data_IF_012865853568
#
_entry.id   IF_012865853568
#
_cell.length_a   1.000
_cell.length_b   1.000
_cell.length_c   1.000
_cell.angle_alpha   90.00
_cell.angle_beta   90.00
_cell.angle_gamma   90.00
#
_symmetry.space_group_name_H-M   'P 1'
#
loop_
_entity.id
_entity.type
_entity.pdbx_description
1 polymer ?
#
# COMPACT_ATOMS: atom_id res chain seq x y z
N UNK A 1 2.40 -15.36 10.39
CA UNK A 1 0.83 -14.81 9.70
C UNK A 1 1.68 -14.44 8.77
N UNK A 2 1.29 -15.54 7.68
CA UNK A 2 1.47 -15.42 5.99
C UNK A 2 0.70 -14.43 5.58
N UNK A 3 0.91 -12.72 5.24
CA UNK A 3 0.69 -12.07 4.46
C UNK A 3 1.03 -11.48 2.98
N UNK A 4 0.51 -10.75 2.43
CA UNK A 4 0.72 -9.80 1.28
C UNK A 4 0.99 -8.50 1.89
N UNK A 5 2.47 -8.28 1.89
CA UNK A 5 2.70 -6.88 2.49
C UNK A 5 2.87 -5.59 0.29
N UNK A 6 2.06 -4.60 0.84
CA UNK A 6 2.02 -3.49 -0.57
C UNK A 6 2.31 -2.54 0.10
N UNK A 7 3.49 -1.96 -0.58
CA UNK A 7 4.33 -0.70 -0.59
C UNK A 7 4.46 0.05 -1.71
N UNK A 8 4.44 1.53 -0.98
CA UNK A 8 3.96 2.15 -2.08
C UNK A 8 5.25 1.96 -3.45
N UNK A 9 4.70 2.05 -4.64
CA UNK A 9 5.68 2.28 -5.54
C UNK A 9 6.55 1.31 -5.76
N UNK A 10 6.56 -0.48 -5.02
CA UNK A 10 6.73 -1.51 -4.95
C UNK A 10 6.09 -2.37 -5.56
N UNK A 11 6.39 -3.58 -5.99
CA UNK A 11 5.37 -5.13 -6.55
C UNK A 11 5.09 -5.35 -4.45
N UNK A 12 4.16 -6.27 -4.60
CA UNK A 12 3.76 -6.95 -3.83
C UNK A 12 4.85 -7.65 -2.83
N UNK A 13 4.84 -8.03 -1.84
CA UNK A 13 5.53 -9.32 -1.14
C UNK A 13 4.92 -10.01 -0.41
N UNK A 14 4.96 -11.49 -0.60
CA UNK A 14 4.94 -12.51 0.36
C UNK A 14 5.81 -12.56 1.64
N UNK A 15 5.28 -12.44 3.26
CA UNK A 15 6.06 -12.16 4.10
C UNK A 15 5.33 -12.72 5.30
N UNK A 16 6.04 -13.66 6.08
CA UNK A 16 5.71 -14.55 7.40
C UNK A 16 5.98 -13.09 8.41
N UNK A 17 4.69 -12.32 9.13
CA UNK A 17 4.81 -11.38 10.80
C UNK A 17 4.54 -12.55 11.61
N UNK A 18 4.66 -11.62 12.79
CA UNK A 18 4.44 -12.18 13.74
C UNK A 18 3.13 -11.86 14.09
N UNK A 19 2.35 -12.59 15.06
CA UNK A 19 1.09 -12.54 15.21
C UNK A 19 0.73 -12.07 15.99
N UNK A 20 1.03 -10.73 16.27
CA UNK A 20 0.59 -9.49 17.38
C UNK A 20 0.70 -8.34 17.24
N UNK A 21 0.11 -7.38 17.73
CA UNK A 21 -0.55 -6.53 17.26
C UNK A 21 1.17 -5.22 17.26
N UNK A 22 1.69 -5.38 17.99
CA UNK A 22 3.42 -4.97 17.75
C UNK A 22 3.71 -4.88 16.62
N UNK A 23 3.76 -6.32 15.71
CA UNK A 23 4.03 -6.73 14.34
C UNK A 23 3.50 -5.99 13.53
N UNK A 24 1.99 -6.62 13.38
CA UNK A 24 1.09 -5.60 12.96
C UNK A 24 1.68 -3.57 12.37
N UNK A 25 1.43 -3.61 14.01
CA UNK A 25 1.93 -1.72 13.64
C UNK A 25 2.96 -1.71 13.18
N UNK A 26 3.88 -2.44 13.22
CA UNK A 26 5.28 -1.70 12.83
C UNK A 26 5.39 -2.38 11.33
N UNK A 27 4.54 -2.98 10.30
CA UNK A 27 4.31 -3.15 8.95
C UNK A 27 3.75 -2.12 8.61
N UNK A 28 2.39 -1.62 9.21
CA UNK A 28 1.83 -0.32 8.61
C UNK A 28 2.04 1.18 8.94
N UNK A 29 3.33 0.93 10.13
CA UNK A 29 4.32 2.20 10.48
C UNK A 29 3.44 3.00 11.36
N UNK A 30 2.13 2.42 11.96
CA UNK A 30 1.27 3.40 13.18
C UNK A 30 0.13 2.27 13.65
N UNK A 31 -0.31 2.61 14.62
CA UNK A 31 -2.17 2.18 14.75
C UNK A 31 -2.38 1.51 13.51
N UNK A 32 -3.44 0.63 13.91
CA UNK A 32 -4.11 -0.40 12.52
C UNK A 32 -5.06 0.31 12.60
N UNK A 33 -5.70 0.15 11.39
CA UNK A 33 -7.01 -0.32 10.94
C UNK A 33 -7.40 -1.32 10.14
N UNK A 34 -8.52 -1.90 10.12
CA UNK A 34 -8.84 -3.07 9.33
C UNK A 34 -10.20 -2.51 8.47
N UNK A 35 -10.04 -3.20 7.33
CA UNK A 35 -10.81 -2.78 6.05
C UNK A 35 -11.29 -3.62 5.37
N UNK A 36 -12.49 -3.90 5.22
CA UNK A 36 -13.22 -5.42 4.63
C UNK A 36 -13.83 -5.18 3.43
N UNK A 37 -12.79 -4.95 2.16
CA UNK A 37 -13.83 -4.57 0.91
C UNK A 37 -14.08 -5.54 0.13
N UNK A 38 -13.95 -6.90 0.81
CA UNK A 38 -14.29 -8.21 -0.24
C UNK A 38 -15.25 -8.88 0.90
N UNK A 39 -16.03 -9.53 -0.12
CA UNK A 39 -17.14 -11.05 0.94
C UNK A 39 -16.38 -12.00 1.08
N UNK A 40 -15.25 -12.51 0.63
CA UNK A 40 -14.32 -13.61 1.55
C UNK A 40 -13.69 -13.28 2.50
N UNK A 41 -12.80 -14.59 3.04
CA UNK A 41 -12.34 -14.09 4.50
C UNK A 41 -11.24 -13.79 4.39
N UNK A 42 -10.65 -12.65 4.00
CA UNK A 42 -9.58 -12.04 4.25
C UNK A 42 -9.58 -9.97 4.52
N UNK A 43 -8.83 -9.11 4.80
CA UNK A 43 -8.96 -8.17 5.11
C UNK A 43 -7.83 -7.26 4.81
N UNK A 44 -7.65 -6.03 4.47
CA UNK A 44 -6.41 -4.85 4.70
C UNK A 44 -6.70 -4.49 6.25
N UNK A 45 -5.34 -4.31 6.13
CA UNK A 45 -4.73 -4.01 7.21
C UNK A 45 -3.95 -2.62 7.19
N UNK A 46 -4.44 -1.59 7.22
CA UNK A 46 -3.18 -0.64 7.06
C UNK A 46 -2.83 0.84 8.26
N UNK A 47 -2.94 1.92 8.46
CA UNK A 47 -2.40 2.71 9.07
C UNK A 47 -3.28 3.59 8.86
N UNK A 48 -3.78 3.51 10.16
CA UNK A 48 -5.37 4.38 10.60
C UNK A 48 -5.17 6.19 10.23
N UNK A 49 -4.06 6.22 10.28
CA UNK A 49 -3.47 7.86 10.45
C UNK A 49 -2.68 8.21 9.17
N UNK A 50 -2.46 6.97 8.42
CA UNK A 50 -2.16 7.75 7.04
C UNK A 50 -2.20 8.66 6.33
N UNK A 51 -3.37 9.25 6.31
CA UNK A 51 -3.81 10.39 5.77
C UNK A 51 -3.43 11.95 6.05
N UNK A 52 -3.50 11.74 7.97
CA UNK A 52 -2.80 12.87 8.98
C UNK A 52 -1.75 13.05 8.54
N UNK A 53 -1.28 11.68 8.75
CA UNK A 53 0.83 11.76 8.42
C UNK A 53 1.20 11.83 7.38
N UNK A 54 0.04 12.18 5.75
CA UNK A 54 0.63 12.83 4.65
C UNK A 54 1.46 11.60 3.89
N UNK A 55 1.15 10.49 4.67
CA UNK A 55 1.94 9.24 4.11
C UNK A 55 1.36 9.35 2.48
N UNK A 56 2.69 8.09 1.59
CA UNK A 56 2.37 8.39 -0.05
C UNK A 56 1.27 7.66 -0.21
N UNK A 57 0.81 8.16 -1.05
CA UNK A 57 -0.40 7.46 -1.61
C UNK A 57 0.24 6.01 -2.22
N UNK A 58 -0.97 4.71 -1.95
CA UNK A 58 -0.09 3.65 -2.43
C UNK A 58 -0.97 2.81 -3.35
N UNK A 59 -2.40 2.22 -3.21
CA UNK A 59 -3.34 1.64 -4.09
C UNK A 59 -4.99 2.20 -3.66
N UNK A 60 -5.20 2.14 -4.89
CA UNK A 60 -6.88 2.31 -4.81
C UNK A 60 -8.02 1.36 -3.81
N UNK A 61 -8.47 1.45 -3.48
CA UNK A 61 -9.79 0.70 -3.22
C UNK A 61 -10.58 0.92 -3.32
N UNK A 62 -11.12 -0.25 -4.70
CA UNK A 62 -12.47 -0.19 -4.93
C UNK A 62 -11.91 1.30 -6.09
N UNK A 63 -13.45 1.66 -6.23
CA UNK A 63 -13.76 3.13 -6.60
C UNK A 63 -14.68 4.36 -5.56
N UNK A 64 -13.72 4.37 -4.29
CA UNK A 64 -14.24 4.74 -3.75
C UNK A 64 -13.24 5.87 -2.29
N UNK A 65 -11.68 5.01 -2.46
CA UNK A 65 -10.96 5.27 -1.17
C UNK A 65 -9.27 5.14 -1.88
N UNK A 66 -8.32 5.55 -1.17
CA UNK A 66 -7.06 5.51 -1.28
C UNK A 66 -6.30 5.26 -0.43
N UNK A 67 -5.66 3.83 -0.20
CA UNK A 67 -4.34 4.03 1.16
C UNK A 67 -3.34 4.61 0.69
N UNK A 68 -3.59 5.08 2.44
CA UNK A 68 -2.00 5.98 2.29
C UNK A 68 -0.84 5.22 3.13
N UNK A 69 0.16 5.12 2.56
CA UNK A 69 1.28 4.32 3.41
C UNK A 69 0.88 3.14 2.88
N UNK A 70 2.04 1.68 3.30
CA UNK A 70 2.06 0.48 3.64
C UNK A 70 1.01 -0.03 3.71
N UNK A 71 0.54 -1.04 3.53
CA UNK A 71 -0.46 -1.74 3.96
C UNK A 71 -0.16 -3.39 3.78
N UNK A 72 -0.77 -4.27 4.12
CA UNK A 72 -1.31 -5.88 4.08
C UNK A 72 -2.06 -6.22 4.71
N UNK A 73 -2.80 -7.44 3.57
CA UNK A 73 -3.81 -8.34 2.98
C UNK A 73 -3.15 -9.48 4.35
N UNK A 74 -4.44 -9.88 4.94
CA UNK A 74 -4.45 -11.17 5.80
C UNK A 74 -6.10 -12.00 5.41
N UNK A 75 -5.62 -13.33 5.99
CA UNK A 75 -6.76 -13.50 6.23
C UNK A 75 -7.65 -13.38 7.49
N UNK A 76 -9.47 -14.03 7.37
CA UNK A 76 -9.99 -13.71 8.36
C UNK A 76 -10.21 -15.35 9.30
N UNK A 77 -9.64 -15.04 10.36
CA UNK A 77 -10.71 -16.44 11.14
C UNK A 77 -12.17 -15.48 11.36
N UNK A 78 -12.96 -16.41 12.28
CA UNK A 78 -14.25 -15.63 12.84
C UNK A 78 -14.19 -14.48 14.00
N UNK A 79 -13.14 -14.67 14.84
CA UNK A 79 -12.51 -13.67 15.81
C UNK A 79 -11.28 -12.83 15.57
N UNK A 80 -10.38 -13.12 14.42
CA UNK A 80 -9.18 -12.79 14.69
C UNK A 80 -8.41 -12.81 13.29
N UNK A 81 -7.10 -12.15 12.90
CA UNK A 81 -6.60 -12.04 11.77
C UNK A 81 -5.89 -13.69 11.79
N UNK A 82 -5.44 -14.08 9.95
CA UNK A 82 -4.84 -15.42 10.03
C UNK A 82 -4.16 -15.12 8.88
N UNK A 83 -3.73 -16.33 8.57
CA UNK A 83 -2.82 -16.62 7.16
C UNK A 83 -3.37 -16.70 6.18
N UNK A 84 -3.47 -16.17 4.85
CA UNK A 84 -3.70 -15.87 3.50
C UNK A 84 -3.78 -17.27 3.17
N UNK A 85 -4.57 -17.95 2.67
CA UNK A 85 -4.32 -19.10 1.64
C UNK A 85 -3.67 -19.17 0.04
N UNK A 86 -3.13 -20.10 -0.08
CA UNK A 86 -2.27 -19.94 -1.38
C UNK A 86 -2.94 -19.04 -2.83
N UNK A 87 -4.35 -19.62 -2.47
CA UNK A 87 -5.46 -19.07 -3.87
C UNK A 87 -5.70 -17.51 -3.23
N UNK A 88 -5.81 -16.99 -1.85
CA UNK A 88 -5.79 -15.65 -2.13
C UNK A 88 -4.80 -14.88 -1.95
N UNK A 89 -3.67 -15.25 -1.50
CA UNK A 89 -2.03 -14.99 -2.10
C UNK A 89 -2.23 -14.61 -3.12
N UNK A 90 -2.38 -15.62 -3.96
CA UNK A 90 -2.22 -15.30 -5.57
C UNK A 90 -3.35 -14.25 -5.93
N UNK A 91 -4.47 -14.15 -5.88
CA UNK A 91 -5.23 -13.27 -6.43
C UNK A 91 -5.58 -11.82 -5.86
N UNK A 92 -4.80 -11.23 -4.29
CA UNK A 92 -4.18 -10.43 -4.17
C UNK A 92 -3.04 -10.09 -4.58
N UNK A 93 -2.13 -10.46 -4.69
CA UNK A 93 -0.70 -10.37 -5.95
C UNK A 93 -1.05 -9.55 -7.09
N UNK A 94 -1.73 -10.93 -7.66
CA UNK A 94 -2.52 -10.20 -9.12
C UNK A 94 -3.04 -9.07 -8.93
N UNK A 95 -4.04 -8.64 -7.91
CA UNK A 95 -4.71 -7.50 -8.22
C UNK A 95 -4.09 -6.16 -7.41
N UNK A 96 -3.19 -6.35 -6.52
CA UNK A 96 -2.43 -5.15 -6.29
C UNK A 96 -0.84 -4.90 -7.10
N UNK A 97 -0.41 -5.72 -7.74
CA UNK A 97 0.77 -6.37 -8.48
C UNK A 97 1.09 -4.76 -8.70
N UNK A 98 0.22 -4.37 -9.97
CA UNK A 98 1.48 -3.00 -10.21
C UNK A 98 1.39 -1.77 -9.14
N UNK A 99 2.22 -0.87 -8.73
CA UNK A 99 2.22 0.38 -8.64
C UNK A 99 1.18 1.34 -9.28
N UNK A 100 0.97 2.15 -8.15
CA UNK A 100 0.02 3.34 -8.99
C UNK A 100 -0.12 4.51 -8.95
N UNK A 101 0.20 5.21 -9.72
CA UNK A 101 0.17 6.98 -9.92
C UNK A 101 -0.91 7.72 -9.53
N UNK A 102 -0.89 8.73 -8.67
CA UNK A 102 -2.31 9.14 -8.48
C UNK A 102 -1.60 11.05 -8.59
N UNK A 103 -2.73 11.98 -9.90
CA UNK A 103 -2.16 12.76 -9.92
C UNK A 103 -3.66 13.79 -10.36
N UNK A 104 -3.32 14.91 -10.54
CA UNK A 104 -4.89 15.66 -10.67
C UNK A 104 -4.56 15.94 -12.03
N UNK A 105 -5.62 16.01 -13.33
CA UNK A 105 -6.01 16.82 -14.17
C UNK A 105 -7.22 17.57 -14.25
N UNK A 106 -6.66 18.77 -14.31
CA UNK A 106 -8.01 19.61 -13.53
C UNK A 106 -8.26 19.43 -12.32
N UNK A 107 -10.13 19.09 -12.28
CA UNK A 107 -10.34 18.08 -11.01
C UNK A 107 -10.54 16.70 -11.04
N UNK A 108 -10.09 16.19 -11.88
CA UNK A 108 -10.21 14.76 -11.98
C UNK A 108 -9.23 13.81 -11.68
N UNK A 109 -8.83 13.22 -10.29
CA UNK A 109 -8.18 12.45 -9.74
C UNK A 109 -8.15 11.38 -11.18
N UNK A 110 -6.88 10.59 -11.80
CA UNK A 110 -6.21 10.27 -12.13
C UNK A 110 -5.37 9.07 -12.02
N UNK A 111 -5.84 7.68 -11.99
CA UNK A 111 -4.88 7.09 -11.59
C UNK A 111 -4.24 5.91 -12.97
N UNK A 112 -2.98 5.82 -12.63
CA UNK A 112 -2.46 5.21 -14.06
C UNK A 112 -1.24 3.80 -13.23
N UNK A 113 -1.51 2.63 -13.35
CA UNK A 113 -0.81 1.80 -13.24
C UNK A 113 0.38 2.21 -13.52
N UNK A 114 1.89 1.50 -13.15
CA UNK A 114 3.07 1.63 -13.83
C UNK A 114 4.07 0.80 -13.06
N UNK A 115 5.57 0.88 -12.86
CA UNK A 115 6.35 -0.07 -12.69
C UNK A 115 7.16 0.36 -11.65
N UNK A 116 7.85 -0.47 -10.53
CA UNK A 116 8.66 0.51 -9.51
C UNK A 116 9.64 1.07 -10.25
N UNK A 117 10.15 0.97 -11.08
CA UNK A 117 11.39 1.87 -11.93
C UNK A 117 10.82 3.17 -12.35
N UNK A 118 9.71 2.97 -13.02
CA UNK A 118 8.49 4.53 -13.23
C UNK A 118 8.32 4.85 -12.28
N UNK A 119 7.69 4.46 -10.93
CA UNK A 119 7.56 4.85 -10.34
C UNK A 119 8.53 6.05 -9.29
N UNK A 120 9.41 5.47 -9.06
CA UNK A 120 10.47 5.90 -8.97
C UNK A 120 11.09 6.78 -9.46
N UNK A 121 11.28 7.16 -10.47
CA UNK A 121 11.01 8.16 -11.54
C UNK A 121 10.74 9.40 -11.62
N UNK A 122 9.31 9.32 -11.34
CA UNK A 122 8.43 10.34 -11.35
C UNK A 122 8.12 10.67 -9.77
N UNK A 123 8.46 10.34 -8.82
CA UNK A 123 9.05 10.40 -7.76
C UNK A 123 9.90 11.33 -7.06
N UNK A 124 10.78 10.49 -7.85
CA UNK A 124 12.27 11.36 -7.24
C UNK A 124 11.92 12.78 -7.73
N UNK A 125 13.00 13.51 -6.39
CA UNK A 125 13.06 14.93 -6.41
C UNK A 125 13.83 15.17 -7.70
N UNK A 126 13.28 16.74 -8.04
CA UNK A 126 14.03 17.38 -9.54
C UNK A 126 15.52 17.11 -8.90
N UNK A 127 16.54 17.42 -9.94
CA UNK A 127 17.70 17.25 -9.61
C UNK A 127 17.86 18.84 -9.41
N UNK A 128 18.41 19.20 -8.06
CA UNK A 128 19.65 20.14 -7.72
C UNK A 128 20.10 20.89 -8.60
N UNK A 129 19.16 22.10 -9.16
CA UNK A 129 19.92 22.53 -9.99
C UNK A 129 21.67 23.09 -9.31
N UNK A 130 22.77 23.21 -9.64
CA UNK A 130 24.02 23.80 -9.12
C UNK A 130 23.98 25.07 -9.55
N UNK A 131 23.45 26.07 -8.70
CA UNK A 131 23.65 27.39 -8.88
C UNK A 131 25.39 27.87 -9.23
N UNK A 132 25.60 28.38 -10.73
CA UNK A 132 26.68 28.62 -10.64
C UNK A 132 26.73 29.77 -9.45
N UNK A 133 28.34 29.87 -8.83
CA UNK A 133 28.51 30.87 -8.27
C UNK A 133 28.95 32.13 -8.92
N UNK A 134 28.34 33.27 -8.83
CA UNK A 134 28.01 34.33 -9.47
C UNK A 134 29.70 35.15 -9.25
N UNK A 135 30.40 35.66 -10.15
CA UNK A 135 31.70 35.26 -10.34
C UNK A 135 31.85 37.23 -9.94
#
# INVERSE_FOLDING_TARGET
MKVLIVEPGKYPREADIEHTLEAEQAVVGGTIEAVYPWRDSACIVCNDNGIAENLPLNRMLGDYDIIHGTFFVCGLTRDDFTDLTPQQMKRYEELYHDPQLFFLLGKTLCVEHTTPEEYSRVMAPPPKTKESPER
#
